data_IF_938577881987
#
_entry.id   IF_938577881987
#
_cell.length_a   1.000
_cell.length_b   1.000
_cell.length_c   1.000
_cell.angle_alpha   90.00
_cell.angle_beta   90.00
_cell.angle_gamma   90.00
#
_symmetry.space_group_name_H-M   'P 1'
#
loop_
_entity.id
_entity.type
_entity.pdbx_description
1 polymer ?
#
# COMPACT_ATOMS: atom_id res chain seq x y z
N UNK A 1 -28.70 -35.45 68.11
CA UNK A 1 -29.81 -34.79 67.05
C UNK A 1 -29.07 -33.67 67.10
N UNK A 2 -28.35 -33.27 65.67
CA UNK A 2 -28.22 -31.60 65.64
C UNK A 2 -28.82 -31.06 64.46
N UNK A 3 -29.26 -30.15 65.28
CA UNK A 3 -30.33 -29.40 64.44
C UNK A 3 -29.77 -27.98 63.45
N UNK A 4 -29.85 -28.49 62.23
CA UNK A 4 -29.14 -27.41 61.08
C UNK A 4 -30.09 -26.08 60.99
N UNK A 5 -29.59 -25.23 61.10
CA UNK A 5 -30.44 -23.72 61.06
C UNK A 5 -30.24 -23.49 59.75
N UNK A 6 -31.20 -23.19 58.73
CA UNK A 6 -30.89 -22.70 57.64
C UNK A 6 -30.24 -20.92 57.83
N UNK A 7 -29.30 -21.10 56.96
CA UNK A 7 -28.14 -19.48 56.54
C UNK A 7 -29.27 -19.17 55.81
N UNK A 8 -30.34 -17.96 56.36
CA UNK A 8 -31.09 -16.39 55.87
C UNK A 8 -29.75 -16.15 54.23
N UNK A 9 -29.54 -16.84 53.32
CA UNK A 9 -29.36 -15.41 52.71
C UNK A 9 -29.86 -13.74 51.98
N UNK A 10 -29.29 -12.98 52.86
CA UNK A 10 -30.13 -11.65 52.27
C UNK A 10 -29.89 -11.21 51.09
N UNK A 11 -30.36 -10.75 50.93
CA UNK A 11 -31.15 -10.45 48.81
C UNK A 11 -30.10 -9.44 48.68
N UNK A 12 -29.19 -9.48 47.54
CA UNK A 12 -28.31 -8.50 46.96
C UNK A 12 -29.21 -7.24 46.87
N UNK A 13 -28.21 -6.36 47.79
CA UNK A 13 -28.71 -4.78 47.83
C UNK A 13 -29.28 -4.31 45.93
N UNK A 14 -29.99 -3.48 46.12
CA UNK A 14 -30.48 -3.31 44.74
C UNK A 14 -29.35 -2.68 43.46
N UNK A 15 -29.43 -2.80 42.40
CA UNK A 15 -27.69 -2.36 41.89
C UNK A 15 -27.87 -0.80 41.28
N UNK A 16 -27.44 0.02 42.30
CA UNK A 16 -27.45 1.17 41.68
C UNK A 16 -27.85 1.88 40.46
N UNK A 17 -28.87 1.97 39.36
CA UNK A 17 -29.01 2.80 38.65
C UNK A 17 -28.08 3.54 38.23
N UNK A 18 -27.03 3.41 37.85
CA UNK A 18 -26.45 4.41 36.71
C UNK A 18 -25.93 5.51 37.53
N UNK A 19 -24.73 6.14 38.01
CA UNK A 19 -24.36 7.71 37.68
C UNK A 19 -24.58 8.17 36.44
N UNK A 20 -25.57 9.37 36.64
CA UNK A 20 -25.40 10.07 35.34
C UNK A 20 -23.77 10.53 34.77
N UNK A 21 -23.25 9.88 33.84
CA UNK A 21 -21.85 10.79 33.76
C UNK A 21 -22.55 11.90 33.09
N UNK A 22 -21.27 12.48 33.95
CA UNK A 22 -21.16 14.17 34.08
C UNK A 22 -21.09 14.73 32.96
N UNK A 23 -20.47 13.76 32.31
CA UNK A 23 -19.43 14.12 30.48
C UNK A 23 -20.12 14.41 29.37
N UNK A 24 -21.34 14.45 29.42
CA UNK A 24 -22.61 14.79 28.51
C UNK A 24 -21.85 15.53 27.69
N UNK A 25 -21.64 16.77 27.78
CA UNK A 25 -20.92 18.42 26.98
C UNK A 25 -20.01 17.91 26.17
N UNK A 26 -19.38 17.36 26.96
CA UNK A 26 -17.51 17.06 26.13
C UNK A 26 -17.83 16.09 25.45
N UNK A 27 -18.55 15.22 25.68
CA UNK A 27 -18.58 14.14 24.50
C UNK A 27 -19.80 14.66 23.75
N UNK A 28 -20.27 15.44 23.59
CA UNK A 28 -21.23 15.51 22.40
C UNK A 28 -20.30 16.70 21.90
N UNK A 29 -19.24 17.56 22.20
CA UNK A 29 -18.84 18.31 21.02
C UNK A 29 -17.77 17.16 20.40
N UNK A 30 -16.83 16.46 21.80
CA UNK A 30 -16.13 15.21 20.51
C UNK A 30 -16.36 14.63 19.91
N UNK A 31 -17.74 14.26 19.96
CA UNK A 31 -18.33 13.28 18.66
C UNK A 31 -18.87 14.16 17.27
N UNK A 32 -18.72 15.15 17.70
CA UNK A 32 -19.34 16.55 16.70
C UNK A 32 -17.73 16.72 16.13
N UNK A 33 -17.16 17.41 16.82
CA UNK A 33 -15.28 17.22 15.84
C UNK A 33 -14.74 15.98 15.25
N UNK A 34 -15.50 15.21 16.00
CA UNK A 34 -14.73 13.90 15.23
C UNK A 34 -15.81 13.68 13.68
N UNK A 35 -17.47 13.52 13.85
CA UNK A 35 -17.77 13.81 12.81
C UNK A 35 -17.54 14.97 12.11
N UNK A 36 -17.86 16.36 12.49
CA UNK A 36 -17.39 17.58 11.71
C UNK A 36 -15.81 16.76 10.92
N UNK A 37 -15.00 16.62 11.68
CA UNK A 37 -13.20 15.70 10.77
C UNK A 37 -13.38 14.99 9.77
N UNK A 38 -14.59 13.93 9.64
CA UNK A 38 -14.88 13.00 9.10
C UNK A 38 -15.54 13.52 7.57
N UNK A 39 -16.61 14.06 7.81
CA UNK A 39 -17.38 15.04 6.82
C UNK A 39 -16.47 15.72 5.96
N UNK A 40 -15.83 16.67 7.01
CA UNK A 40 -14.72 17.95 5.78
C UNK A 40 -13.83 16.75 4.95
N UNK A 41 -13.18 15.57 5.58
CA UNK A 41 -12.40 15.02 4.94
C UNK A 41 -13.05 14.40 3.50
N UNK A 42 -14.48 13.67 3.66
CA UNK A 42 -15.52 13.79 2.38
C UNK A 42 -15.56 14.49 1.66
N UNK A 43 -15.43 16.12 1.96
CA UNK A 43 -15.85 17.27 0.94
C UNK A 43 -14.69 17.40 0.51
N UNK A 44 -13.78 17.82 0.99
CA UNK A 44 -12.37 18.00 0.43
C UNK A 44 -11.93 17.00 -0.45
N UNK A 45 -11.88 15.49 -0.39
CA UNK A 45 -11.69 14.37 -1.72
C UNK A 45 -12.72 14.87 -2.73
N UNK A 46 -14.57 15.26 -2.35
CA UNK A 46 -15.31 15.56 -3.06
C UNK A 46 -14.59 16.53 -4.25
N UNK A 47 -14.39 17.46 -3.46
CA UNK A 47 -13.77 18.84 -4.30
C UNK A 47 -12.60 18.55 -5.60
N UNK A 48 -11.39 17.58 -5.00
CA UNK A 48 -10.54 17.32 -5.44
C UNK A 48 -11.26 17.24 -6.88
N UNK A 49 -12.17 15.37 -6.67
CA UNK A 49 -12.53 14.99 -7.22
C UNK A 49 -13.49 15.62 -9.11
N UNK A 50 -13.80 16.66 -8.51
CA UNK A 50 -14.75 17.57 -9.06
C UNK A 50 -13.73 18.48 -10.23
N UNK A 51 -13.04 19.60 -9.06
CA UNK A 51 -12.09 19.86 -9.93
C UNK A 51 -10.84 18.90 -11.10
N UNK A 52 -10.38 17.94 -10.60
CA UNK A 52 -9.39 17.16 -11.36
C UNK A 52 -10.48 16.85 -12.79
N UNK A 53 -11.90 16.25 -12.51
CA UNK A 53 -12.86 15.94 -13.62
C UNK A 53 -13.35 17.26 -14.48
N UNK A 54 -13.64 18.47 -13.89
CA UNK A 54 -13.27 19.73 -14.73
C UNK A 54 -12.46 19.80 -15.70
N UNK A 55 -10.81 20.19 -14.81
CA UNK A 55 -10.03 20.25 -16.00
C UNK A 55 -9.53 19.26 -16.89
N UNK A 56 -9.94 17.60 -16.52
CA UNK A 56 -9.53 16.79 -17.21
C UNK A 56 -10.52 16.90 -18.89
N UNK A 57 -12.22 17.41 -18.12
CA UNK A 57 -12.96 17.43 -19.35
C UNK A 57 -12.33 18.79 -20.53
N UNK A 58 -11.58 19.62 -20.06
CA UNK A 58 -10.94 20.45 -20.85
C UNK A 58 -9.87 20.58 -21.84
N UNK A 59 -9.02 19.02 -21.12
CA UNK A 59 -8.04 18.60 -22.01
C UNK A 59 -8.18 17.38 -22.73
N UNK A 60 -9.47 16.53 -22.36
CA UNK A 60 -9.87 15.61 -23.46
C UNK A 60 -10.61 16.08 -24.90
N UNK A 61 -11.67 17.11 -24.58
CA UNK A 61 -12.08 17.54 -25.61
C UNK A 61 -11.25 18.42 -26.78
N UNK A 62 -9.85 18.29 -26.52
CA UNK A 62 -9.20 18.89 -27.35
C UNK A 62 -8.55 17.96 -28.02
N UNK A 63 -8.35 16.84 -27.51
CA UNK A 63 -7.19 16.05 -27.44
C UNK A 63 -8.01 14.94 -28.76
N UNK A 64 -6.51 14.99 -29.82
CA UNK A 64 -6.95 14.10 -30.94
C UNK A 64 -6.78 12.63 -31.36
N UNK A 65 -6.12 12.57 -30.15
CA UNK A 65 -5.94 10.78 -29.92
C UNK A 65 -6.88 10.28 -28.89
N UNK A 66 -6.43 8.70 -28.58
CA UNK A 66 -7.46 8.32 -28.22
C UNK A 66 -7.19 8.45 -26.53
N UNK A 67 -7.26 8.36 -25.61
CA UNK A 67 -6.59 9.19 -24.27
C UNK A 67 -6.17 7.76 -23.50
N UNK A 68 -7.16 6.81 -23.57
CA UNK A 68 -6.79 5.46 -23.13
C UNK A 68 -5.55 4.57 -23.80
N UNK A 69 -5.41 4.99 -25.03
CA UNK A 69 -5.00 3.67 -25.94
C UNK A 69 -3.71 4.59 -26.57
N UNK A 70 -3.92 5.59 -26.69
CA UNK A 70 -2.16 6.24 -27.44
C UNK A 70 -1.04 5.99 -26.18
N UNK A 71 0.11 6.03 -27.17
CA UNK A 71 1.47 6.02 -26.49
C UNK A 71 2.18 7.24 -26.12
N UNK A 72 1.93 7.97 -27.00
CA UNK A 72 2.54 9.32 -26.97
C UNK A 72 2.34 10.03 -26.00
N UNK A 73 2.69 11.41 -25.53
CA UNK A 73 2.89 12.05 -24.86
C UNK A 73 3.14 13.42 -25.51
N UNK A 74 2.11 14.39 -25.89
CA UNK A 74 2.58 15.58 -26.91
C UNK A 74 1.73 16.12 -26.72
N UNK A 75 1.51 16.56 -25.36
CA UNK A 75 0.27 17.55 -25.10
C UNK A 75 0.45 19.42 -25.46
N UNK A 76 1.85 19.58 -25.88
CA UNK A 76 2.38 20.80 -25.97
C UNK A 76 1.88 20.73 -27.52
N UNK A 77 1.79 19.73 -28.65
CA UNK A 77 1.52 20.03 -29.77
C UNK A 77 0.20 20.65 -30.50
N UNK A 78 0.06 21.08 -31.76
CA UNK A 78 -0.65 21.80 -32.39
C UNK A 78 -1.07 20.51 -33.87
N UNK A 79 -2.06 19.93 -33.74
CA UNK A 79 -2.85 19.22 -32.62
C UNK A 79 -2.34 18.65 -31.35
N UNK A 80 -2.77 18.33 -30.28
CA UNK A 80 -1.89 18.10 -29.29
C UNK A 80 -2.89 16.51 -28.99
N UNK A 81 -1.98 15.23 -29.31
CA UNK A 81 -2.11 14.20 -28.95
C UNK A 81 -1.30 13.66 -27.55
N UNK A 82 -1.87 12.73 -26.88
CA UNK A 82 -1.69 12.13 -26.12
C UNK A 82 -2.58 11.25 -24.83
N UNK A 83 -1.50 10.18 -24.58
CA UNK A 83 -2.59 9.38 -23.85
C UNK A 83 -1.58 8.46 -22.19
N UNK A 84 -2.66 8.12 -21.77
CA UNK A 84 -2.18 7.09 -20.40
C UNK A 84 -2.00 5.39 -20.94
N UNK A 85 -1.67 4.89 -21.63
CA UNK A 85 -1.40 3.32 -21.66
C UNK A 85 0.06 3.06 -21.36
N UNK A 86 1.24 4.09 -21.87
CA UNK A 86 1.73 3.54 -20.97
C UNK A 86 2.29 3.83 -19.39
N UNK A 87 1.90 4.68 -18.94
CA UNK A 87 1.96 5.67 -17.52
C UNK A 87 0.91 4.70 -16.51
N UNK A 88 0.07 4.28 -17.27
CA UNK A 88 -1.01 3.05 -16.55
C UNK A 88 -0.22 2.18 -16.50
N UNK A 89 0.59 1.11 -17.27
CA UNK A 89 1.08 -0.29 -17.74
C UNK A 89 2.55 -0.17 -16.85
N UNK A 90 2.83 1.01 -16.34
CA UNK A 90 4.43 1.51 -15.67
C UNK A 90 4.22 1.33 -14.63
N UNK A 91 2.91 2.05 -14.25
CA UNK A 91 2.16 2.45 -12.37
C UNK A 91 1.65 0.95 -12.39
N UNK A 92 1.05 0.62 -12.59
CA UNK A 92 0.77 -1.28 -12.43
C UNK A 92 1.81 -2.49 -12.29
N UNK A 93 2.68 -2.29 -13.76
CA UNK A 93 3.46 -3.47 -13.32
C UNK A 93 4.32 -3.39 -12.07
N UNK A 94 5.23 -1.79 -11.80
CA UNK A 94 6.15 -1.47 -11.05
C UNK A 94 5.42 -1.64 -10.00
N UNK A 95 4.23 -1.44 -9.41
CA UNK A 95 3.37 -1.79 -7.89
C UNK A 95 3.36 -3.11 -7.97
N UNK A 96 2.51 -4.02 -8.92
CA UNK A 96 2.46 -5.31 -8.93
C UNK A 96 3.91 -6.03 -8.36
N UNK A 97 4.97 -5.44 -8.93
CA UNK A 97 6.39 -6.39 -8.58
C UNK A 97 6.60 -6.14 -7.25
N UNK A 98 6.64 -4.38 -6.98
CA UNK A 98 6.61 -4.37 -5.44
C UNK A 98 5.95 -5.26 -4.82
N UNK A 99 4.67 -5.23 -4.73
CA UNK A 99 4.16 -5.95 -3.62
C UNK A 99 4.35 -7.45 -3.53
N UNK A 100 4.69 -8.28 -4.74
CA UNK A 100 4.64 -9.47 -4.98
C UNK A 100 6.43 -9.92 -3.93
N UNK A 101 7.54 -8.86 -4.20
CA UNK A 101 8.32 -8.99 -3.41
C UNK A 101 8.25 -8.51 -1.56
N UNK A 102 7.72 -7.19 -1.57
CA UNK A 102 7.48 -7.03 -0.39
C UNK A 102 6.62 -7.27 0.42
N UNK A 103 5.55 -7.57 -0.07
CA UNK A 103 4.36 -8.26 1.11
C UNK A 103 4.79 -9.91 1.81
N UNK A 104 5.06 -10.39 0.86
CA UNK A 104 6.05 -11.84 1.30
C UNK A 104 6.85 -12.09 2.72
N UNK A 105 7.83 -11.28 1.87
CA UNK A 105 9.46 -10.29 3.01
C UNK A 105 8.63 -9.87 4.68
N UNK A 106 7.75 -8.67 4.09
CA UNK A 106 7.38 -8.23 5.09
C UNK A 106 6.55 -9.08 6.25
N UNK A 107 5.91 -9.93 5.71
CA UNK A 107 4.91 -10.70 6.82
C UNK A 107 6.32 -11.25 7.10
N UNK A 108 6.68 -12.25 7.05
CA UNK A 108 8.11 -12.52 7.00
C UNK A 108 8.63 -12.19 8.39
N UNK A 109 9.27 -10.68 7.98
CA UNK A 109 9.91 -9.73 9.23
C UNK A 109 8.80 -10.06 10.78
N UNK A 110 7.39 -9.13 9.84
CA UNK A 110 6.61 -9.43 10.91
C UNK A 110 6.44 -10.36 12.08
N UNK A 111 6.02 -11.74 11.44
CA UNK A 111 6.19 -12.61 12.45
C UNK A 111 7.25 -13.09 13.03
N UNK A 112 8.54 -13.02 12.58
CA UNK A 112 10.07 -13.24 13.17
C UNK A 112 9.87 -12.01 14.46
N UNK A 113 9.71 -10.97 14.00
CA UNK A 113 9.70 -9.87 15.12
C UNK A 113 8.66 -9.99 16.42
N UNK A 114 7.40 -10.46 16.15
CA UNK A 114 6.50 -10.37 17.06
C UNK A 114 6.38 -12.01 17.74
N UNK A 115 7.19 -13.14 17.43
CA UNK A 115 6.72 -14.45 17.46
C UNK A 115 8.09 -14.84 17.77
N UNK A 116 9.21 -14.89 17.26
CA UNK A 116 9.98 -15.70 17.31
C UNK A 116 11.38 -14.81 17.88
N UNK A 117 11.42 -13.50 17.64
CA UNK A 117 12.98 -13.08 17.91
C UNK A 117 12.85 -12.81 19.54
N UNK A 118 14.17 -13.00 20.65
CA UNK A 118 13.89 -12.91 21.91
C UNK A 118 13.73 -11.50 22.05
N UNK A 119 13.06 -11.09 22.88
CA UNK A 119 12.37 -10.14 23.55
C UNK A 119 13.63 -9.16 23.66
N UNK A 120 15.04 -9.39 23.81
CA UNK A 120 15.99 -8.45 23.66
C UNK A 120 16.29 -7.76 22.24
N UNK A 121 15.99 -8.66 21.03
CA UNK A 121 16.31 -8.13 19.74
C UNK A 121 15.09 -7.78 19.23
N UNK A 122 13.82 -7.97 19.88
CA UNK A 122 12.27 -7.96 19.07
C UNK A 122 12.13 -6.11 19.29
N UNK A 123 12.34 -5.70 20.55
CA UNK A 123 12.57 -4.04 20.32
C UNK A 123 13.28 -2.96 19.58
N UNK A 124 14.64 -3.84 19.73
CA UNK A 124 15.42 -2.68 18.42
C UNK A 124 15.07 -3.02 16.57
N UNK A 125 14.88 -4.09 16.73
CA UNK A 125 14.75 -4.46 15.33
C UNK A 125 13.54 -3.81 15.03
N UNK A 126 12.20 -3.47 16.15
CA UNK A 126 11.29 -3.16 15.43
C UNK A 126 11.37 -1.27 15.24
N UNK A 127 11.97 -1.03 15.86
CA UNK A 127 12.69 0.40 16.27
C UNK A 127 13.07 0.75 14.71
N UNK A 128 14.42 -0.39 14.45
CA UNK A 128 15.03 0.12 12.99
C UNK A 128 14.30 -0.19 11.57
N UNK A 129 13.08 -1.07 11.94
CA UNK A 129 11.78 -0.89 10.67
C UNK A 129 10.93 0.57 10.75
N UNK A 130 10.93 0.92 12.26
CA UNK A 130 9.92 2.20 12.17
C UNK A 130 11.13 3.28 11.55
N UNK A 131 12.03 3.38 11.84
CA UNK A 131 13.39 4.61 11.32
C UNK A 131 13.13 4.25 10.15
N UNK A 132 13.50 2.84 9.21
CA UNK A 132 13.40 2.72 7.72
C UNK A 132 12.05 3.33 7.07
N UNK A 133 10.68 3.26 8.21
CA UNK A 133 9.71 3.87 7.03
C UNK A 133 9.64 5.53 7.12
N UNK A 134 9.72 5.74 8.13
CA UNK A 134 10.48 7.74 7.95
C UNK A 134 11.13 8.14 7.27
N UNK A 135 12.25 7.37 6.35
CA UNK A 135 13.34 7.63 5.52
C UNK A 135 11.87 8.47 4.10
N UNK A 136 13.07 9.59 3.83
CA UNK A 136 12.12 10.29 2.31
C UNK A 136 12.55 9.94 1.38
N UNK A 137 11.77 9.56 0.63
CA UNK A 137 11.67 8.93 -0.50
C UNK A 137 12.51 9.32 -1.44
N UNK A 138 12.90 10.32 -1.56
CA UNK A 138 13.84 10.65 -2.50
C UNK A 138 15.26 10.12 -2.31
N UNK A 139 15.91 9.74 -1.14
CA UNK A 139 16.76 9.36 -0.42
C UNK A 139 17.12 7.79 -1.02
N UNK A 140 15.94 7.39 -1.24
CA UNK A 140 15.57 5.65 -1.55
C UNK A 140 15.98 6.12 -3.01
N UNK A 141 15.51 7.10 -3.69
CA UNK A 141 15.52 7.10 -5.18
C UNK A 141 16.99 7.92 -5.55
N UNK A 142 17.49 8.39 -5.14
CA UNK A 142 18.93 8.91 -5.32
C UNK A 142 19.94 7.48 -4.64
N UNK A 143 19.64 6.85 -3.44
CA UNK A 143 20.44 5.76 -3.31
C UNK A 143 20.31 4.81 -4.40
N UNK A 144 19.06 4.40 -4.83
CA UNK A 144 18.21 3.35 -6.26
C UNK A 144 19.16 3.74 -7.42
N UNK A 145 19.65 5.35 -7.68
CA UNK A 145 19.79 5.62 -8.70
C UNK A 145 21.72 5.25 -8.92
N UNK A 146 22.21 5.79 -8.22
CA UNK A 146 23.58 5.36 -7.48
C UNK A 146 24.29 4.02 -7.45
N UNK A 147 23.15 3.06 -6.35
CA UNK A 147 23.84 2.23 -6.09
C UNK A 147 22.88 0.98 -6.65
N UNK A 148 21.52 1.00 -6.67
CA UNK A 148 20.97 -0.10 -7.01
C UNK A 148 20.80 -0.27 -8.86
N UNK A 149 20.69 0.43 -8.97
CA UNK A 149 20.71 -0.04 -10.90
C UNK A 149 22.10 -0.09 -11.04
N UNK A 150 23.52 0.13 -11.21
CA UNK A 150 24.51 -0.49 -11.38
C UNK A 150 24.54 -1.89 -11.22
N UNK A 151 24.06 -2.40 -9.45
CA UNK A 151 23.97 -4.08 -9.28
C UNK A 151 23.02 -4.79 -9.73
N UNK A 152 21.90 -3.93 -9.83
CA UNK A 152 20.90 -4.95 -10.35
C UNK A 152 21.10 -5.49 -12.21
N UNK A 153 22.68 -4.82 -12.62
CA UNK A 153 22.57 -4.89 -14.20
C UNK A 153 23.16 -6.34 -14.24
N UNK A 154 24.03 -7.10 -13.42
CA UNK A 154 24.24 -8.21 -13.26
C UNK A 154 23.25 -9.45 -12.79
N UNK A 155 22.33 -8.98 -12.02
CA UNK A 155 21.07 -9.75 -11.39
C UNK A 155 19.90 -10.01 -13.19
N UNK A 156 20.15 -8.79 -13.76
CA UNK A 156 19.29 -8.44 -14.93
C UNK A 156 19.93 -9.64 -16.18
N UNK A 157 20.94 -9.71 -16.15
CA UNK A 157 21.78 -10.16 -17.41
C UNK A 157 21.47 -11.54 -16.85
N UNK A 158 21.48 -12.43 -15.68
CA UNK A 158 21.24 -13.54 -15.21
C UNK A 158 19.65 -13.44 -15.56
N UNK A 159 18.72 -12.88 -14.79
CA UNK A 159 17.51 -13.15 -15.20
C UNK A 159 16.84 -13.52 -16.62
N UNK A 160 17.56 -12.71 -17.58
CA UNK A 160 17.83 -12.82 -19.12
C UNK A 160 18.47 -14.18 -19.61
N UNK A 161 19.67 -14.42 -19.07
CA UNK A 161 19.83 -15.77 -19.48
C UNK A 161 19.06 -16.97 -18.96
N UNK A 162 18.63 -17.05 -17.85
CA UNK A 162 18.09 -18.24 -17.55
C UNK A 162 16.55 -18.04 -17.45
N UNK A 163 15.71 -17.11 -17.63
CA UNK A 163 14.11 -16.83 -17.92
C UNK A 163 13.90 -15.84 -18.96
N UNK A 164 14.74 -15.79 -19.66
CA UNK A 164 14.42 -15.21 -21.01
C UNK A 164 13.61 -15.64 -21.56
N UNK A 165 13.06 -17.10 -21.72
CA UNK A 165 12.26 -17.72 -22.45
C UNK A 165 10.94 -17.77 -22.12
N UNK A 166 10.85 -16.91 -20.99
CA UNK A 166 9.45 -16.67 -20.09
C UNK A 166 9.05 -15.15 -20.95
N UNK A 167 9.97 -14.64 -21.84
CA UNK A 167 9.15 -13.25 -22.85
C UNK A 167 9.07 -12.44 -22.04
N UNK A 168 8.75 -11.98 -20.32
CA UNK A 168 8.55 -11.03 -19.19
C UNK A 168 10.11 -10.26 -19.23
N UNK A 169 10.98 -11.48 -18.67
CA UNK A 169 12.66 -11.16 -18.50
C UNK A 169 13.41 -11.34 -19.67
N UNK A 170 13.03 -11.24 -20.88
CA UNK A 170 13.78 -11.40 -21.89
C UNK A 170 14.34 -9.82 -22.07
N UNK A 171 15.57 -9.76 -22.50
CA UNK A 171 16.29 -8.24 -22.48
C UNK A 171 16.72 -7.86 -23.88
N UNK A 172 15.76 -7.71 -24.83
CA UNK A 172 16.10 -6.78 -25.85
C UNK A 172 16.65 -6.07 -26.08
N UNK A 173 16.84 -5.08 -25.28
CA UNK A 173 17.62 -3.93 -25.53
C UNK A 173 18.82 -3.79 -24.57
N UNK A 174 19.93 -3.57 -25.23
CA UNK A 174 21.30 -3.11 -24.15
C UNK A 174 21.26 -1.58 -23.92
N UNK A 175 21.04 -1.96 -22.46
CA UNK A 175 21.41 -0.74 -21.63
C UNK A 175 21.51 -0.59 -19.97
N UNK A 176 21.80 0.51 -19.22
CA UNK A 176 21.63 0.28 -17.99
C UNK A 176 20.43 0.19 -17.26
N UNK A 177 20.22 -0.80 -16.45
CA UNK A 177 18.72 -1.73 -15.56
C UNK A 177 18.14 -0.46 -15.04
N UNK A 178 17.67 0.74 -16.13
CA UNK A 178 16.69 1.66 -15.39
C UNK A 178 14.97 1.48 -16.27
N UNK A 179 15.09 0.47 -15.62
CA UNK A 179 13.32 -0.43 -16.17
C UNK A 179 12.33 -0.71 -14.64
N UNK A 180 11.33 -1.21 -15.96
CA UNK A 180 10.40 -1.20 -14.49
C UNK A 180 10.76 -2.22 -13.73
N UNK A 181 11.63 -2.80 -13.85
CA UNK A 181 11.92 -4.24 -13.10
C UNK A 181 12.37 -3.45 -11.66
N UNK A 182 13.44 -2.84 -11.90
CA UNK A 182 13.99 -1.70 -10.77
C UNK A 182 13.62 -0.93 -10.35
N UNK A 183 12.33 -0.56 -10.90
CA UNK A 183 11.76 0.28 -10.18
C UNK A 183 10.86 -0.53 -9.06
N UNK A 184 10.33 -1.53 -9.59
CA UNK A 184 9.51 -2.81 -8.94
C UNK A 184 10.53 -3.06 -6.85
N UNK A 185 11.36 -3.20 -7.79
CA UNK A 185 12.33 -3.83 -6.96
C UNK A 185 12.78 -2.54 -5.34
N UNK A 186 12.91 -1.29 -6.20
CA UNK A 186 12.95 -0.30 -5.37
C UNK A 186 11.96 0.25 -4.44
N UNK A 187 10.68 0.40 -5.22
CA UNK A 187 9.12 0.51 -4.67
C UNK A 187 9.33 -0.90 -3.28
N UNK A 188 9.66 -1.85 -3.86
CA UNK A 188 9.24 -3.07 -2.65
C UNK A 188 10.05 -2.58 -1.53
N UNK A 189 11.81 -2.63 -1.82
CA UNK A 189 12.31 -2.00 -0.58
C UNK A 189 11.69 -0.79 0.20
N UNK A 190 11.15 0.04 -0.47
CA UNK A 190 10.47 1.30 0.57
C UNK A 190 9.43 1.23 0.57
N UNK A 191 8.23 0.45 0.37
CA UNK A 191 7.13 0.05 1.55
C UNK A 191 7.18 -1.30 2.18
N UNK A 192 8.48 -2.23 1.97
CA UNK A 192 8.47 -3.18 2.93
C UNK A 192 8.90 -2.91 4.52
N UNK A 193 9.08 -1.90 5.12
CA UNK A 193 9.27 -1.34 6.30
C UNK A 193 7.92 -0.91 6.76
N UNK A 194 7.02 -0.18 6.11
CA UNK A 194 5.60 -0.26 6.31
C UNK A 194 4.77 -1.08 6.80
N UNK A 195 4.68 -2.05 5.41
CA UNK A 195 3.86 -3.70 5.35
C UNK A 195 4.34 -4.16 6.80
N UNK A 196 5.62 -4.29 6.84
CA UNK A 196 6.30 -4.99 8.49
C UNK A 196 5.42 -4.11 9.55
N UNK A 197 5.78 -3.13 9.97
CA UNK A 197 5.49 -2.18 10.74
C UNK A 197 3.86 -2.62 11.19
N UNK A 198 3.14 -2.45 10.32
CA UNK A 198 1.82 -2.34 10.56
C UNK A 198 1.51 -4.21 10.86
N UNK A 199 1.85 -4.92 9.89
CA UNK A 199 1.46 -6.69 10.13
C UNK A 199 1.92 -7.18 10.97
N UNK A 200 3.13 -6.24 11.81
CA UNK A 200 3.52 -6.52 13.35
C UNK A 200 2.83 -6.02 14.47
N UNK A 201 2.17 -5.13 14.44
CA UNK A 201 1.63 -4.59 14.83
C UNK A 201 0.20 -5.62 15.30
N UNK A 202 -0.89 -5.96 14.07
CA UNK A 202 -1.79 -6.63 14.05
C UNK A 202 -1.49 -8.24 14.70
N UNK A 203 -0.33 -8.93 14.12
CA UNK A 203 0.05 -9.95 14.58
C UNK A 203 0.30 -10.03 16.71
N UNK A 204 0.64 -8.78 17.03
CA UNK A 204 0.74 -8.94 18.47
C UNK A 204 -0.66 -8.69 19.13
N UNK A 205 -1.75 -8.71 18.17
CA UNK A 205 -2.79 -8.10 18.78
C UNK A 205 -3.73 -9.58 18.95
N UNK A 206 -3.01 -10.78 18.70
CA UNK A 206 -3.79 -12.01 18.19
C UNK A 206 -3.86 -12.56 20.07
N UNK A 207 -4.82 -12.46 20.52
CA UNK A 207 -5.06 -13.10 22.06
C UNK A 207 -4.51 -14.43 22.37
N UNK A 208 -3.31 -14.26 23.58
CA UNK A 208 -2.43 -15.53 23.91
C UNK A 208 -3.12 -16.65 24.36
N UNK A 209 -4.75 -16.76 24.68
CA UNK A 209 -5.17 -17.57 24.84
C UNK A 209 -5.44 -18.25 23.78
N UNK A 210 -5.57 -18.04 22.23
CA UNK A 210 -5.38 -19.14 21.27
C UNK A 210 -4.29 -19.70 20.70
N UNK A 211 -2.98 -18.92 21.16
CA UNK A 211 -1.69 -19.55 20.74
C UNK A 211 -1.42 -20.45 21.99
N UNK A 212 -1.74 -20.22 23.46
CA UNK A 212 -1.97 -21.50 24.92
C UNK A 212 -2.96 -22.48 24.12
N UNK A 213 -4.24 -22.46 24.05
CA UNK A 213 -4.48 -23.63 23.48
C UNK A 213 -4.26 -24.39 22.30
N UNK A 214 -3.38 -23.68 21.51
CA UNK A 214 -2.66 -25.02 20.41
C UNK A 214 -1.79 -25.18 20.42
N UNK A 215 -0.91 -25.38 21.52
CA UNK A 215 0.44 -25.52 22.40
C UNK A 215 -0.05 -26.57 23.08
N UNK A 216 -1.10 -26.18 23.96
CA UNK A 216 -1.65 -27.24 25.08
C UNK A 216 -1.96 -28.69 23.62
N UNK A 217 -2.48 -28.71 22.97
CA UNK A 217 -3.01 -29.81 22.00
C UNK A 217 -1.95 -30.15 21.58
N UNK A 218 -0.49 -29.73 21.65
CA UNK A 218 0.37 -30.23 21.53
C UNK A 218 1.09 -29.80 19.89
N UNK A 219 0.88 -28.57 19.29
CA UNK A 219 1.22 -28.00 17.92
C UNK A 219 2.80 -27.24 18.54
N UNK A 220 2.82 -27.32 17.55
CA UNK A 220 4.33 -26.67 16.70
C UNK A 220 4.45 -25.17 16.89
N UNK A 221 5.09 -24.40 17.02
CA UNK A 221 5.41 -22.67 17.05
C UNK A 221 4.61 -22.65 15.19
N UNK A 222 5.73 -23.29 14.23
CA UNK A 222 4.88 -23.19 13.19
C UNK A 222 3.34 -23.70 12.79
N UNK A 223 2.65 -24.54 13.20
CA UNK A 223 1.50 -24.61 13.51
C UNK A 223 0.63 -23.58 14.51
N UNK A 224 0.92 -23.43 15.34
CA UNK A 224 0.57 -22.23 15.90
C UNK A 224 0.03 -20.54 15.00
N UNK A 225 1.61 -20.29 14.35
CA UNK A 225 1.37 -19.29 13.75
C UNK A 225 0.10 -19.60 12.46
N UNK A 226 0.30 -21.15 11.89
CA UNK A 226 -0.33 -21.29 10.87
C UNK A 226 -1.79 -21.02 11.24
N UNK A 227 -2.53 -21.94 12.07
CA UNK A 227 -3.51 -21.90 12.57
C UNK A 227 -4.36 -20.87 13.42
N UNK A 228 -3.42 -20.21 14.06
CA UNK A 228 -3.91 -18.93 15.11
C UNK A 228 -3.82 -17.41 14.62
N UNK A 229 -2.05 -17.59 14.55
CA UNK A 229 -1.49 -16.03 14.60
C UNK A 229 -2.07 -15.64 12.99
N UNK A 230 -1.63 -16.28 12.07
CA UNK A 230 -2.49 -16.34 10.80
C UNK A 230 -3.38 -15.50 9.68
N UNK A 231 -4.63 -16.51 10.72
CA UNK A 231 -5.89 -16.03 10.27
C UNK A 231 -6.47 -15.53 10.75
N UNK A 232 -6.23 -14.87 12.03
CA UNK A 232 -6.65 -13.67 12.64
C UNK A 232 -5.96 -12.63 11.72
N UNK A 233 -4.66 -12.70 11.84
CA UNK A 233 -3.95 -11.18 11.34
C UNK A 233 -4.10 -11.13 9.95
N UNK A 234 -4.76 -12.18 9.32
CA UNK A 234 -4.90 -11.69 7.75
C UNK A 234 -5.84 -10.63 7.23
N UNK A 235 -6.91 -9.81 7.83
CA UNK A 235 -7.58 -8.90 7.15
C UNK A 235 -6.69 -7.97 7.15
N UNK A 236 -6.00 -7.87 8.74
CA UNK A 236 -5.07 -6.72 8.80
C UNK A 236 -3.41 -6.60 8.25
N UNK A 237 -2.93 -7.87 7.66
CA UNK A 237 -2.03 -8.21 6.75
C UNK A 237 -2.43 -7.46 5.62
N UNK A 238 -3.83 -8.03 5.03
CA UNK A 238 -4.17 -6.87 3.67
C UNK A 238 -4.40 -5.36 3.93
N UNK A 239 -4.74 -4.75 5.11
CA UNK A 239 -4.79 -3.54 5.12
C UNK A 239 -3.76 -3.17 4.89
N UNK A 240 -2.31 -3.65 5.76
CA UNK A 240 -1.04 -3.15 5.89
C UNK A 240 -0.16 -3.01 3.92
N UNK A 241 -0.92 -4.58 3.67
CA UNK A 241 -0.79 -4.49 2.18
C UNK A 241 -0.77 -3.19 1.28
N UNK A 242 -2.39 -3.01 1.16
CA UNK A 242 -2.94 -1.90 0.93
C UNK A 242 -2.34 -0.67 1.01
N UNK A 243 -1.91 -0.15 2.02
CA UNK A 243 -1.30 1.13 2.69
C UNK A 243 0.40 0.84 1.96
N UNK A 244 0.81 -0.14 1.96
CA UNK A 244 1.76 -0.44 0.93
C UNK A 244 1.84 0.15 -0.40
N UNK A 245 0.66 -0.56 -1.60
CA UNK A 245 0.57 -0.27 -2.58
C UNK A 245 -0.02 1.19 -2.37
N UNK A 246 -1.00 1.72 -2.06
CA UNK A 246 -1.19 2.60 -2.37
C UNK A 246 0.25 4.29 -2.47
N UNK A 247 1.40 3.30 -0.95
CA UNK A 247 2.33 4.66 -1.35
C UNK A 247 2.71 4.19 -2.48
N UNK A 248 3.16 2.66 -3.37
CA UNK A 248 3.71 2.57 -4.58
C UNK A 248 3.29 3.22 -5.70
N UNK A 249 2.27 2.73 -5.88
CA UNK A 249 1.06 3.59 -6.82
C UNK A 249 1.13 5.63 -7.32
N UNK A 250 1.48 5.98 -5.88
CA UNK A 250 1.82 7.30 -5.82
C UNK A 250 3.40 8.08 -5.57
N UNK A 251 4.15 6.92 -5.61
CA UNK A 251 5.56 7.60 -5.59
C UNK A 251 6.28 8.08 -6.72
N UNK A 252 6.20 8.82 -6.59
CA UNK A 252 7.42 10.29 -7.85
C UNK A 252 8.82 10.18 -7.92
N UNK A 253 9.29 11.17 -7.08
CA UNK A 253 10.75 11.29 -7.00
C UNK A 253 11.95 10.21 -6.70
N UNK A 254 10.95 9.03 -5.95
CA UNK A 254 12.26 7.72 -6.06
C UNK A 254 12.51 7.03 -7.66
N UNK A 255 11.12 7.03 -7.93
CA UNK A 255 10.69 6.31 -9.84
C UNK A 255 11.27 7.25 -10.60
N UNK A 256 11.13 8.78 -11.13
CA UNK A 256 11.93 9.70 -11.22
C UNK A 256 13.45 9.88 -11.33
N UNK A 257 13.74 9.22 -10.50
CA UNK A 257 15.72 9.21 -10.73
C UNK A 257 15.71 8.03 -10.81
N UNK A 258 15.38 7.18 -10.71
CA UNK A 258 15.50 5.84 -11.43
C UNK A 258 15.24 4.92 -12.84
N UNK A 259 13.80 5.77 -12.78
CA UNK A 259 13.53 5.13 -14.39
C UNK A 259 13.91 6.17 -15.85
N UNK A 260 14.11 5.27 -16.35
CA UNK A 260 14.49 6.43 -17.97
C UNK A 260 13.35 6.47 -18.70
N UNK A 261 12.77 7.91 -19.09
CA UNK A 261 11.30 8.27 -19.28
C UNK A 261 11.13 7.27 -20.38
N UNK A 262 10.15 6.64 -21.12
CA UNK A 262 9.80 5.77 -22.26
C UNK A 262 8.64 6.10 -22.29
N UNK A 263 8.04 6.20 -23.76
CA UNK A 263 6.51 6.33 -24.32
C UNK A 263 6.29 4.35 -25.04
N UNK A 264 6.59 3.79 -24.41
CA UNK A 264 7.20 2.42 -25.19
C UNK A 264 6.45 1.61 -23.79
N UNK A 265 4.79 0.98 -24.98
CA UNK A 265 4.93 -0.13 -23.93
C UNK A 265 5.73 -1.67 -24.15
N UNK A 266 6.72 -2.30 -23.50
CA UNK A 266 7.17 -3.60 -23.67
C UNK A 266 6.49 -4.36 -22.47
N UNK A 267 6.19 -5.44 -23.08
CA UNK A 267 6.41 -6.54 -21.62
C UNK A 267 7.38 -7.05 -21.33
N UNK A 268 8.84 -6.83 -21.94
CA UNK A 268 10.09 -7.03 -21.22
C UNK A 268 10.17 -6.07 -20.01
N UNK A 269 10.09 -6.08 -18.73
CA UNK A 269 10.26 -5.88 -17.66
C UNK A 269 11.57 -5.18 -17.58
N UNK A 270 12.32 -6.40 -17.95
CA UNK A 270 14.13 -5.57 -18.09
C UNK A 270 14.36 -4.35 -18.74
N UNK A 271 13.65 -4.46 -20.17
CA UNK A 271 14.46 -3.44 -20.58
C UNK A 271 14.47 -2.03 -20.39
N UNK A 272 15.20 -1.27 -20.27
CA UNK A 272 15.53 0.45 -19.74
C UNK A 272 14.49 1.08 -20.51
N UNK A 273 13.50 1.85 -19.52
CA UNK A 273 12.49 2.87 -20.19
C UNK A 273 11.26 2.79 -19.32
N UNK A 274 10.04 2.96 -19.53
CA UNK A 274 8.96 3.13 -19.09
C UNK A 274 8.38 4.66 -18.51
N UNK A 275 7.22 4.65 -18.03
CA UNK A 275 6.59 5.61 -17.26
C UNK A 275 5.49 5.80 -16.12
N UNK A 276 5.43 6.22 -15.68
CA UNK A 276 4.42 6.20 -14.26
C UNK A 276 3.40 7.50 -14.41
N UNK A 277 2.44 7.61 -14.15
CA UNK A 277 1.47 8.54 -13.52
C UNK A 277 2.32 9.44 -12.93
N UNK A 278 2.36 9.44 -11.39
CA UNK A 278 3.24 10.17 -11.06
C UNK A 278 4.62 11.04 -11.13
N UNK A 279 5.16 10.03 -12.16
CA UNK A 279 6.49 10.58 -12.51
C UNK A 279 6.60 11.40 -13.55
N UNK A 280 5.59 11.08 -14.42
CA UNK A 280 5.51 12.04 -15.50
C UNK A 280 4.78 12.82 -15.45
N UNK A 281 3.88 13.53 -14.31
CA UNK A 281 3.12 14.35 -13.38
C UNK A 281 4.33 15.51 -13.04
N UNK A 282 5.41 14.99 -12.45
CA UNK A 282 6.22 15.56 -11.32
C UNK A 282 7.33 16.09 -12.51
N UNK A 283 7.44 15.44 -13.71
CA UNK A 283 8.66 15.59 -14.52
C UNK A 283 8.38 16.63 -15.69
N UNK A 284 7.16 16.79 -15.83
CA UNK A 284 6.56 17.73 -17.19
C UNK A 284 5.58 18.81 -16.55
N UNK A 285 5.10 19.06 -15.27
CA UNK A 285 4.60 20.12 -14.72
C UNK A 285 4.66 21.57 -14.57
N UNK A 286 6.66 21.83 -14.46
CA UNK A 286 6.56 22.78 -14.55
C UNK A 286 7.10 23.36 -15.97
N UNK A 287 7.21 22.72 -16.98
CA UNK A 287 7.59 22.78 -18.25
C UNK A 287 6.18 23.02 -19.24
N UNK A 288 5.22 22.34 -18.67
CA UNK A 288 3.81 22.16 -19.08
C UNK A 288 2.88 23.72 -19.16
N UNK A 289 2.69 24.22 -20.61
CA UNK A 289 1.81 25.49 -21.22
C UNK A 289 0.48 24.83 -19.85
N UNK A 290 -0.43 25.97 -19.85
CA UNK A 290 -1.53 25.78 -19.31
C UNK A 290 -2.36 24.57 -19.88
N UNK A 291 -2.39 24.42 -21.43
CA UNK A 291 -3.38 22.78 -21.85
C UNK A 291 -2.59 21.81 -21.48
N UNK A 292 -1.17 22.12 -21.46
CA UNK A 292 -0.53 20.59 -21.23
C UNK A 292 -0.79 20.02 -19.63
N UNK A 293 -0.44 21.46 -18.87
CA UNK A 293 -1.11 21.19 -17.10
C UNK A 293 -2.65 20.46 -17.22
N UNK A 294 -3.65 20.80 -18.12
CA UNK A 294 -4.90 20.21 -17.89
C UNK A 294 -4.66 18.87 -18.21
N UNK A 295 -3.66 18.27 -18.93
CA UNK A 295 -3.53 17.17 -19.85
C UNK A 295 -2.87 16.06 -18.44
N UNK A 296 -2.40 17.20 -17.53
CA UNK A 296 -1.21 15.95 -16.67
C UNK A 296 -2.08 16.00 -15.90
N UNK A 297 -3.08 16.72 -15.44
CA UNK A 297 -4.28 16.81 -14.65
C UNK A 297 -4.97 15.45 -14.93
N UNK A 298 -5.69 15.60 -16.15
CA UNK A 298 -6.47 14.37 -16.48
C UNK A 298 -5.36 12.94 -15.95
N UNK A 299 -4.31 12.84 -16.17
CA UNK A 299 -3.68 11.43 -15.67
C UNK A 299 -3.54 11.57 -14.30
N UNK A 300 -3.40 12.62 -13.72
CA UNK A 300 -4.02 12.23 -12.34
C UNK A 300 -5.13 11.96 -11.98
N UNK A 301 -6.28 12.86 -12.72
CA UNK A 301 -7.54 11.56 -12.63
C UNK A 301 -7.67 10.36 -12.57
N UNK A 302 -7.51 9.83 -13.51
CA UNK A 302 -6.97 8.36 -13.71
C UNK A 302 -5.99 7.53 -12.67
N UNK A 303 -4.81 8.39 -12.23
CA UNK A 303 -4.14 7.53 -10.60
C UNK A 303 -5.24 7.61 -9.40
N UNK A 304 -6.08 8.80 -9.48
CA UNK A 304 -7.22 9.11 -8.64
C UNK A 304 -8.21 8.07 -8.85
N UNK A 305 -8.75 7.64 -9.52
CA UNK A 305 -9.61 6.89 -9.61
C UNK A 305 -8.98 4.86 -9.45
N UNK A 306 -8.03 5.01 -10.24
CA UNK A 306 -6.99 3.63 -10.14
C UNK A 306 -6.81 3.63 -8.38
N UNK A 307 -6.72 4.40 -7.87
CA UNK A 307 -6.13 4.00 -6.31
C UNK A 307 -7.69 4.25 -5.47
N UNK A 308 -8.79 4.36 -5.56
CA UNK A 308 -9.88 4.75 -5.07
C UNK A 308 -10.49 2.51 -5.33
N UNK A 309 -10.35 2.43 -6.67
CA UNK A 309 -10.80 1.12 -7.53
C UNK A 309 -10.23 0.18 -6.57
N UNK A 310 -8.82 0.08 -6.32
CA UNK A 310 -7.82 -0.63 -5.65
C UNK A 310 -8.44 -0.87 -4.07
N UNK A 311 -8.03 0.27 -3.86
CA UNK A 311 -8.41 0.25 -2.27
C UNK A 311 -10.15 -0.23 -2.24
N UNK A 312 -10.92 0.38 -3.13
CA UNK A 312 -12.47 -0.18 -2.82
C UNK A 312 -12.21 -1.76 -2.94
N UNK A 313 -11.27 -2.35 -3.92
CA UNK A 313 -11.94 -3.81 -4.15
C UNK A 313 -11.05 -4.49 -2.97
N UNK A 314 -10.19 -3.72 -2.54
CA UNK A 314 -9.42 -4.37 -0.86
C UNK A 314 -10.35 -4.71 -0.36
N UNK A 315 -11.29 -3.49 0.31
CA UNK A 315 -12.35 -3.43 1.35
C UNK A 315 -13.33 -4.25 1.02
N UNK A 316 -13.74 -4.59 -0.16
CA UNK A 316 -14.79 -4.93 -0.95
C UNK A 316 -14.40 -6.67 -0.08
N UNK A 317 -13.26 -7.36 -0.65
CA UNK A 317 -12.25 -8.80 -0.09
C UNK A 317 -12.55 -8.42 1.53
N UNK A 318 -12.07 -7.51 1.79
CA UNK A 318 -12.21 -7.89 3.59
C UNK A 318 -13.58 -7.79 4.33
N UNK A 319 -14.35 -7.09 3.62
CA UNK A 319 -15.82 -7.30 4.42
C UNK A 319 -16.28 -8.63 4.06
N UNK A 320 -15.68 -9.05 3.06
CA UNK A 320 -16.93 -10.52 2.57
C UNK A 320 -16.24 -11.11 3.21
N UNK A 321 -15.08 -11.25 4.01
CA UNK A 321 -14.49 -12.40 5.08
C UNK A 321 -14.63 -11.89 6.82
N UNK A 322 -15.54 -11.02 7.05
CA UNK A 322 -15.85 -10.90 8.26
C UNK A 322 -16.61 -11.44 8.94
N UNK A 323 -17.00 -12.49 8.42
CA UNK A 323 -17.74 -13.73 9.03
C UNK A 323 -16.74 -14.83 9.80
N UNK A 324 -15.71 -14.91 9.36
CA UNK A 324 -14.70 -15.41 10.47
C UNK A 324 -14.46 -15.00 11.38
N UNK A 325 -13.87 -13.56 11.90
CA UNK A 325 -13.34 -13.37 13.14
C UNK A 325 -14.31 -12.89 14.51
N UNK A 326 -13.90 -14.03 14.99
CA UNK A 326 -14.77 -14.06 16.75
C UNK A 326 -15.26 -13.16 16.82
N UNK A 327 -16.22 -11.99 16.25
CA UNK A 327 -16.23 -10.93 17.09
C UNK A 327 -17.43 -10.96 17.78
N UNK A 328 -18.39 -11.91 17.45
CA UNK A 328 -19.64 -12.37 18.48
C UNK A 328 -19.63 -13.76 19.49
N UNK A 329 -18.72 -13.56 20.05
CA UNK A 329 -18.58 -14.20 21.08
C UNK A 329 -18.44 -13.42 22.57
#
# INVERSE_FOLDING_TARGET
>A
MASTTPTYIDPAPPVSKSARSTGRAGDKIFAGLSKGSGILLLVIMASIAVFLTYRASIALSKNEGNFLTTFDWNASANPPVFGIAVLLFGTVVSSIIAMAIAVPIAVGIALFISHYAPRKLAAPLAYVVDLLAAVPSIIYGIWGALFLVPQLNGLNLWLDEYLGWTYVFDKTQVGVARSLFTVGILLAIMILPIVTSVSREVFLQVPRMNEEAALALGATRWEVIRMSVLPFGRSGVISASMLGLGRALGETMAVATVLSPSFLISLHVLNPGGGTFAQNIAAKFDEANEFGRDALIASGLVLFLLTLLVNGAARLIIARRKDFSGANA
#
